data_IF_362954650658
#
_entry.id   IF_362954650658
#
_cell.length_a   1.000
_cell.length_b   1.000
_cell.length_c   1.000
_cell.angle_alpha   90.00
_cell.angle_beta   90.00
_cell.angle_gamma   90.00
#
_symmetry.space_group_name_H-M   'P 1'
#
loop_
_entity.id
_entity.type
_entity.pdbx_description
1 polymer ?
#
# COMPACT_ATOMS: atom_id res chain seq x y z
N UNK A 1 -14.46 -18.04 -50.55
CA UNK A 1 -14.93 -18.62 -49.18
C UNK A 1 -13.07 -18.89 -48.25
N UNK A 2 -11.76 -19.35 -48.96
CA UNK A 2 -10.62 -19.01 -48.43
C UNK A 2 -9.81 -18.00 -47.88
N UNK A 3 -10.57 -16.77 -48.11
CA UNK A 3 -10.01 -15.44 -47.51
C UNK A 3 -10.90 -15.30 -46.14
N UNK A 4 -12.00 -15.45 -46.28
CA UNK A 4 -12.60 -15.70 -45.35
C UNK A 4 -11.84 -16.00 -43.98
N UNK A 5 -11.86 -17.30 -43.98
CA UNK A 5 -11.22 -18.28 -43.25
C UNK A 5 -10.07 -17.53 -42.97
N UNK A 6 -9.21 -17.58 -43.81
CA UNK A 6 -7.31 -17.29 -43.48
C UNK A 6 -7.50 -16.21 -42.18
N UNK A 7 -8.06 -14.57 -42.89
CA UNK A 7 -8.52 -13.75 -42.05
C UNK A 7 -8.77 -13.61 -40.44
N UNK A 8 -9.67 -14.70 -40.44
CA UNK A 8 -10.23 -15.48 -38.86
C UNK A 8 -9.01 -15.54 -38.47
N UNK A 9 -8.23 -16.57 -39.24
CA UNK A 9 -6.99 -17.31 -38.85
C UNK A 9 -5.88 -16.55 -37.65
N UNK A 10 -5.62 -15.56 -38.67
CA UNK A 10 -5.15 -14.31 -38.80
C UNK A 10 -4.95 -13.09 -37.44
N UNK A 11 -6.70 -12.92 -37.43
CA UNK A 11 -7.14 -12.34 -36.31
C UNK A 11 -7.17 -13.13 -35.00
N UNK A 12 -7.24 -14.25 -34.94
CA UNK A 12 -7.25 -15.09 -33.69
C UNK A 12 -6.21 -15.08 -32.99
N UNK A 13 -4.79 -15.54 -34.18
CA UNK A 13 -3.54 -15.25 -33.85
C UNK A 13 -2.76 -14.51 -33.34
N UNK A 14 -3.68 -13.47 -33.59
CA UNK A 14 -2.73 -11.67 -33.52
C UNK A 14 -3.69 -11.68 -31.89
N UNK A 15 -4.83 -12.38 -31.70
CA UNK A 15 -5.79 -11.85 -30.39
C UNK A 15 -4.98 -12.77 -29.10
N UNK A 16 -4.45 -13.88 -29.76
CA UNK A 16 -3.61 -14.87 -28.27
C UNK A 16 -2.30 -14.24 -28.34
N UNK A 17 -1.47 -13.60 -28.78
CA UNK A 17 -0.20 -13.23 -29.11
C UNK A 17 -0.33 -11.85 -28.54
N UNK A 18 -1.48 -11.14 -28.46
CA UNK A 18 -1.81 -9.36 -27.54
C UNK A 18 -2.07 -10.14 -25.96
N UNK A 19 -2.93 -11.14 -25.89
CA UNK A 19 -3.29 -12.07 -24.64
C UNK A 19 -1.73 -12.47 -23.97
N UNK A 20 -1.20 -12.81 -24.64
CA UNK A 20 0.60 -13.18 -24.02
C UNK A 20 1.57 -12.12 -23.74
N UNK A 21 1.19 -11.08 -24.26
CA UNK A 21 1.98 -9.76 -24.06
C UNK A 21 1.34 -9.17 -22.53
N UNK A 22 0.24 -9.35 -22.55
CA UNK A 22 -0.38 -8.77 -21.27
C UNK A 22 -0.37 -9.59 -20.44
N UNK A 23 -0.17 -11.10 -20.28
CA UNK A 23 0.17 -11.78 -19.19
C UNK A 23 1.49 -11.67 -18.63
N UNK A 24 2.39 -11.54 -19.22
CA UNK A 24 4.02 -11.03 -19.32
C UNK A 24 4.34 -10.17 -18.27
N UNK A 25 3.72 -8.88 -19.07
CA UNK A 25 3.16 -7.62 -18.34
C UNK A 25 2.93 -7.85 -17.07
N UNK A 26 1.52 -8.44 -16.14
CA UNK A 26 0.74 -8.58 -14.96
C UNK A 26 2.06 -9.41 -14.31
N UNK A 27 2.73 -10.80 -14.57
CA UNK A 27 3.79 -11.34 -14.02
C UNK A 27 5.06 -10.30 -13.67
N UNK A 28 5.16 -9.63 -14.13
CA UNK A 28 6.72 -8.85 -13.95
C UNK A 28 6.07 -7.39 -12.40
N UNK A 29 5.04 -7.30 -12.39
CA UNK A 29 4.72 -6.51 -11.40
C UNK A 29 4.18 -7.34 -10.41
N UNK A 30 4.18 -8.68 -10.07
CA UNK A 30 4.14 -9.36 -9.12
C UNK A 30 4.62 -9.40 -8.40
N UNK A 31 6.38 -10.08 -9.20
CA UNK A 31 7.72 -9.69 -8.91
C UNK A 31 8.35 -8.99 -7.72
N UNK A 32 8.23 -7.53 -8.06
CA UNK A 32 8.51 -6.66 -7.95
C UNK A 32 7.87 -6.45 -6.76
N UNK A 33 6.68 -6.46 -6.79
CA UNK A 33 6.22 -6.09 -5.54
C UNK A 33 6.13 -6.90 -4.20
N UNK A 34 6.43 -8.65 -4.12
CA UNK A 34 6.76 -9.14 -3.53
C UNK A 34 8.16 -9.38 -3.19
N UNK A 35 9.74 -9.36 -4.03
CA UNK A 35 10.60 -9.17 -3.95
C UNK A 35 10.90 -7.60 -2.64
N UNK A 36 10.29 -6.56 -2.93
CA UNK A 36 10.45 -5.44 -2.33
C UNK A 36 9.60 -5.25 -0.88
N UNK A 37 8.47 -6.25 -0.63
CA UNK A 37 7.94 -6.92 0.37
C UNK A 37 9.03 -7.76 1.05
N UNK A 38 9.78 -8.36 0.81
CA UNK A 38 10.58 -8.94 0.97
C UNK A 38 12.03 -8.81 2.13
N UNK A 39 12.51 -7.12 1.32
CA UNK A 39 13.42 -6.36 2.15
C UNK A 39 12.63 -5.85 3.11
N UNK A 40 11.90 -5.20 2.86
CA UNK A 40 10.82 -4.43 3.97
C UNK A 40 10.75 -5.05 4.95
N UNK A 41 10.41 -6.69 5.17
CA UNK A 41 9.92 -7.31 6.40
C UNK A 41 10.98 -7.51 6.68
N UNK A 42 12.44 -7.09 6.33
CA UNK A 42 13.51 -7.70 7.42
C UNK A 42 14.00 -6.41 8.14
N UNK A 43 13.32 -4.28 7.81
CA UNK A 43 13.47 -3.63 8.25
C UNK A 43 12.77 -3.68 9.71
N UNK A 44 13.88 -2.96 10.76
CA UNK A 44 13.00 -2.86 12.32
C UNK A 44 13.41 -1.48 12.02
N UNK A 45 12.15 -1.10 12.91
CA UNK A 45 11.94 0.31 13.55
C UNK A 45 13.81 0.48 14.38
N UNK A 46 14.27 2.25 13.42
CA UNK A 46 15.49 2.42 15.00
C UNK A 46 15.41 3.18 15.85
N UNK A 47 13.81 3.68 16.14
CA UNK A 47 13.48 4.46 16.95
C UNK A 47 12.73 3.36 18.16
N UNK A 48 12.88 3.58 19.20
CA UNK A 48 12.07 2.95 20.48
C UNK A 48 10.96 3.34 19.98
N UNK A 49 10.05 2.31 20.47
CA UNK A 49 8.43 2.39 20.85
C UNK A 49 8.18 3.38 21.97
N UNK A 50 8.77 4.28 22.39
CA UNK A 50 8.95 5.16 23.42
C UNK A 50 7.67 6.55 23.58
N UNK A 51 7.73 7.14 24.49
CA UNK A 51 6.25 8.48 24.55
C UNK A 51 6.85 9.73 23.39
N UNK A 52 8.49 9.64 23.40
CA UNK A 52 8.78 10.37 22.19
C UNK A 52 8.31 10.45 20.89
N UNK A 53 8.64 8.95 20.26
CA UNK A 53 8.34 8.20 18.83
C UNK A 53 7.08 8.61 19.20
N UNK A 54 6.41 8.17 19.68
CA UNK A 54 4.70 8.48 19.77
C UNK A 54 4.42 9.39 19.59
N UNK A 55 4.67 10.70 20.29
CA UNK A 55 3.97 12.21 19.79
C UNK A 55 4.60 12.51 18.91
N UNK A 56 5.53 12.58 18.09
CA UNK A 56 6.59 12.65 17.02
C UNK A 56 5.46 11.91 15.69
N UNK A 57 5.59 10.80 15.75
CA UNK A 57 4.16 10.37 14.94
C UNK A 57 3.21 10.47 15.08
N UNK A 58 2.35 10.61 16.56
CA UNK A 58 1.07 10.99 16.27
C UNK A 58 1.00 12.66 15.43
N UNK A 59 2.04 13.92 15.98
CA UNK A 59 1.81 15.05 15.45
C UNK A 59 1.42 14.76 13.74
N UNK A 60 2.97 13.96 12.86
CA UNK A 60 3.16 13.59 11.92
C UNK A 60 1.48 13.20 10.87
N UNK A 61 1.27 12.28 11.33
CA UNK A 61 -0.15 11.27 11.67
C UNK A 61 -1.51 12.39 10.93
N UNK A 62 -1.32 13.71 12.36
CA UNK A 62 -2.36 14.58 12.36
C UNK A 62 -2.26 14.86 11.25
N UNK A 63 -1.17 15.68 10.12
CA UNK A 63 -0.91 16.60 9.22
C UNK A 63 -1.14 15.28 8.08
N UNK A 64 -0.95 14.16 8.03
CA UNK A 64 -1.14 14.06 6.74
C UNK A 64 -1.77 12.43 6.48
N UNK A 65 -1.82 11.77 7.86
CA UNK A 65 -2.73 10.38 7.80
C UNK A 65 -4.26 10.78 8.08
N UNK A 66 -4.36 11.76 8.90
CA UNK A 66 -6.12 11.76 10.03
C UNK A 66 -7.21 12.22 9.04
N UNK A 67 -7.07 12.77 7.78
CA UNK A 67 -7.94 12.96 7.13
C UNK A 67 -8.62 11.68 6.43
N UNK A 68 -8.14 10.89 6.10
CA UNK A 68 -8.75 9.26 5.41
C UNK A 68 -8.15 8.18 6.20
N UNK A 69 -7.69 8.20 7.57
CA UNK A 69 -7.71 7.11 8.38
C UNK A 69 -8.27 7.20 9.58
N UNK A 70 -8.75 8.89 10.22
CA UNK A 70 -9.45 8.57 11.09
C UNK A 70 -8.66 8.97 12.01
N UNK A 71 -9.28 9.83 13.22
CA UNK A 71 -8.75 10.38 14.67
C UNK A 71 -7.98 8.93 15.28
N UNK A 72 -8.96 7.80 15.18
CA UNK A 72 -9.13 6.82 16.12
C UNK A 72 -8.50 5.23 15.17
N UNK A 73 -7.82 5.86 13.81
CA UNK A 73 -7.11 4.98 13.33
C UNK A 73 -8.30 3.72 12.06
N UNK A 74 -9.49 4.07 12.45
CA UNK A 74 -10.43 2.85 11.98
C UNK A 74 -11.10 3.53 10.38
N UNK A 75 -10.08 3.79 9.71
CA UNK A 75 -10.75 4.27 8.26
C UNK A 75 -11.69 5.41 7.78
N UNK A 76 -12.45 5.94 9.05
CA UNK A 76 -13.86 6.96 9.06
C UNK A 76 -12.84 8.57 9.13
N UNK A 77 -12.18 8.84 8.40
CA UNK A 77 -11.49 10.43 8.05
C UNK A 77 -12.28 10.86 7.62
N UNK A 78 -12.48 12.10 7.27
CA UNK A 78 -13.43 12.97 6.81
C UNK A 78 -13.36 13.25 4.88
N UNK A 79 -12.15 12.30 4.27
CA UNK A 79 -12.07 12.42 2.97
C UNK A 79 -12.11 10.53 2.66
N UNK A 80 -12.31 9.77 3.95
CA UNK A 80 -12.52 8.24 3.61
C UNK A 80 -13.75 8.01 2.51
N UNK A 81 -14.79 8.92 2.77
CA UNK A 81 -16.23 8.47 1.82
C UNK A 81 -15.64 8.96 0.20
N UNK A 82 -14.56 10.09 0.16
CA UNK A 82 -14.25 10.34 -1.29
C UNK A 82 -13.51 9.74 -1.99
N UNK A 83 -12.80 8.30 -1.47
CA UNK A 83 -12.44 7.37 -2.23
C UNK A 83 -13.05 6.24 -2.55
N UNK A 84 -12.87 5.88 -3.83
CA UNK A 84 -13.74 4.07 -4.39
C UNK A 84 -13.58 3.04 -3.28
N UNK A 85 -11.89 3.02 -2.51
CA UNK A 85 -12.09 1.70 -2.01
C UNK A 85 -11.87 2.13 -0.51
N UNK A 86 -12.12 1.48 0.06
CA UNK A 86 -12.65 1.07 1.86
C UNK A 86 -11.10 1.44 2.51
N UNK A 87 -11.01 3.06 2.84
CA UNK A 87 -9.85 2.85 3.55
C UNK A 87 -9.28 1.99 4.86
N UNK A 88 -8.02 1.67 4.73
CA UNK A 88 -8.30 0.28 5.81
C UNK A 88 -7.88 0.78 7.25
N UNK A 89 -9.04 0.04 8.64
CA UNK A 89 -8.54 -0.05 9.87
C UNK A 89 -7.44 -0.13 10.16
N UNK A 90 -6.46 0.42 10.61
CA UNK A 90 -4.99 0.59 11.34
C UNK A 90 -4.73 -0.20 12.30
N UNK A 91 -6.43 -0.66 13.13
CA UNK A 91 -6.53 -1.23 14.30
C UNK A 91 -6.56 -2.69 14.23
N UNK A 92 -6.63 -3.13 12.30
CA UNK A 92 -7.16 -4.59 12.25
C UNK A 92 -5.91 -5.10 12.17
N UNK A 93 -6.45 -6.56 12.93
CA UNK A 93 -5.38 -7.93 12.63
C UNK A 93 -4.39 -8.06 11.57
N UNK A 94 -5.11 -7.57 10.62
CA UNK A 94 -4.52 -7.54 9.13
C UNK A 94 -3.57 -6.30 8.81
N UNK A 95 -3.39 -4.95 9.41
CA UNK A 95 -2.56 -4.09 9.35
C UNK A 95 -1.90 -4.59 10.78
N UNK A 96 -2.09 -4.89 11.95
CA UNK A 96 -1.26 -5.26 13.51
C UNK A 96 -0.38 -6.62 12.54
N UNK A 97 -0.37 -7.63 12.32
CA UNK A 97 0.45 -8.30 12.26
C UNK A 97 1.39 -8.19 10.96
N UNK A 98 1.29 -7.15 10.42
CA UNK A 98 2.50 -6.74 9.68
C UNK A 98 3.02 -6.41 9.88
N UNK A 99 4.69 -6.78 9.71
CA UNK A 99 6.20 -5.93 10.35
C UNK A 99 6.22 -4.59 9.83
N UNK A 100 7.32 -4.07 10.82
CA UNK A 100 7.52 -2.35 10.88
C UNK A 100 7.59 -2.16 9.80
N UNK A 101 8.70 -2.74 9.09
CA UNK A 101 9.53 -2.28 7.75
C UNK A 101 8.24 -2.64 6.74
N UNK A 102 7.00 -3.43 6.60
CA UNK A 102 6.42 -3.76 5.79
C UNK A 102 5.33 -2.42 5.86
N UNK A 103 5.11 -2.10 7.12
CA UNK A 103 4.44 -0.84 7.15
C UNK A 103 4.99 0.69 6.86
N UNK A 104 6.36 0.62 7.40
CA UNK A 104 7.34 1.78 6.64
C UNK A 104 7.19 2.04 4.97
N UNK A 105 7.13 0.99 4.53
CA UNK A 105 7.40 0.63 2.78
C UNK A 105 5.92 1.22 2.54
N UNK A 106 4.84 0.44 2.96
CA UNK A 106 3.54 0.88 2.95
C UNK A 106 3.27 1.84 2.37
N UNK A 107 3.79 3.23 3.74
CA UNK A 107 3.68 4.74 3.91
C UNK A 107 4.50 5.27 2.52
N UNK A 108 5.68 4.47 2.36
CA UNK A 108 6.87 5.02 1.73
C UNK A 108 6.26 4.90 -0.30
N UNK A 109 5.59 3.87 -0.53
CA UNK A 109 5.06 3.91 -1.63
C UNK A 109 3.46 4.22 -1.88
N UNK A 110 3.07 5.12 -1.09
CA UNK A 110 1.87 5.16 -1.22
C UNK A 110 1.14 5.21 -2.80
N UNK A 111 -0.10 4.54 -3.12
CA UNK A 111 -0.14 4.11 -4.09
C UNK A 111 -1.78 4.29 -3.60
N UNK A 112 -2.65 5.34 -5.24
CA UNK A 112 -3.70 5.63 -5.54
C UNK A 112 -4.61 4.67 -4.91
N UNK A 113 -5.69 5.22 -4.15
CA UNK A 113 -6.50 6.21 -3.45
C UNK A 113 -5.27 6.96 -2.43
N UNK A 114 -4.60 6.14 -1.81
CA UNK A 114 -3.60 6.82 -0.79
C UNK A 114 -2.41 7.79 -1.26
N UNK A 115 -2.60 9.14 -1.05
CA UNK A 115 -1.78 10.05 -1.77
C UNK A 115 -0.40 9.76 -0.93
N UNK A 116 0.85 9.81 -1.88
CA UNK A 116 1.85 10.61 -1.36
C UNK A 116 2.15 11.11 -0.76
N UNK A 117 2.55 11.30 0.59
CA UNK A 117 2.86 12.62 1.23
C UNK A 117 4.45 12.92 1.34
N UNK A 118 5.02 14.18 1.26
CA UNK A 118 6.13 14.86 1.71
C UNK A 118 6.31 14.72 3.08
N UNK A 119 6.90 13.16 3.76
CA UNK A 119 7.47 12.56 4.73
C UNK A 119 8.39 11.98 5.03
N UNK A 120 9.40 12.87 6.04
CA UNK A 120 11.10 11.85 5.92
C UNK A 120 11.03 10.67 6.44
N UNK A 121 12.26 9.85 6.45
CA UNK A 121 11.96 8.25 6.80
C UNK A 121 11.94 8.53 8.64
N UNK A 122 12.28 9.49 9.19
CA UNK A 122 12.19 9.41 10.81
C UNK A 122 10.80 10.15 11.02
N UNK A 123 9.87 10.65 10.32
CA UNK A 123 8.68 10.51 10.26
C UNK A 123 8.03 9.87 10.03
N UNK A 124 8.28 8.60 9.23
CA UNK A 124 7.40 7.06 8.58
C UNK A 124 7.95 6.41 10.06
N UNK A 125 8.47 6.08 10.35
CA UNK A 125 9.10 5.03 11.31
C UNK A 125 8.68 6.01 12.84
N UNK A 126 8.63 6.76 13.13
CA UNK A 126 7.59 7.66 14.27
C UNK A 126 6.19 7.12 13.75
N UNK A 127 5.72 7.17 12.67
CA UNK A 127 4.58 6.68 12.47
C UNK A 127 4.21 5.32 12.38
N UNK A 128 4.76 4.47 12.26
CA UNK A 128 4.79 3.50 12.22
C UNK A 128 4.59 2.80 13.34
N UNK A 129 5.18 3.17 14.79
CA UNK A 129 5.37 3.54 16.12
C UNK A 129 3.50 4.02 16.47
N UNK A 130 3.29 5.14 16.10
CA UNK A 130 1.93 5.63 16.29
C UNK A 130 0.22 4.50 16.02
N UNK A 131 0.78 3.86 15.11
CA UNK A 131 -0.35 2.86 14.07
C UNK A 131 0.28 1.77 15.13
N UNK A 132 0.89 1.27 15.90
CA UNK A 132 0.68 0.42 16.40
C UNK A 132 -0.06 0.40 17.92
N UNK A 133 -0.28 1.85 18.31
CA UNK A 133 -1.29 2.12 19.35
C UNK A 133 -2.77 1.69 18.87
N UNK A 134 -3.19 1.78 17.49
CA UNK A 134 -4.38 1.44 17.46
C UNK A 134 -4.81 0.15 17.14
N UNK A 135 -3.91 -0.75 17.87
CA UNK A 135 -4.09 -2.33 17.58
C UNK A 135 -5.02 -2.56 19.12
N UNK A 136 -6.40 -3.27 18.67
CA UNK A 136 -7.40 -3.24 19.78
C UNK A 136 -7.09 -4.17 20.66
N UNK A 137 -7.07 -4.15 22.20
CA UNK A 137 -7.42 -5.44 22.88
C UNK A 137 -8.45 -6.31 22.79
#
# INVERSE_FOLDING_TARGET
MKNKYQNQIVTNLVFILIAFLFISMVSAQHEVSLKVSKVAVKMKNPYPADQYSFERGRHSYQIDCVRCHGKSGNGDGTNSEKVQQVVSDLGSDAIQKQTDGELFWKISEARRPMPLTEITDDQRWDIVNFIRAFKKK
#
